data_IF_388778431881
#
_entry.id   IF_388778431881
#
_cell.length_a   1.000
_cell.length_b   1.000
_cell.length_c   1.000
_cell.angle_alpha   90.00
_cell.angle_beta   90.00
_cell.angle_gamma   90.00
#
_symmetry.space_group_name_H-M   'P 1'
#
loop_
_entity.id
_entity.type
_entity.pdbx_description
1 polymer ?
#
# COMPACT_ATOMS: atom_id res chain seq x y z
N UNK A 1 -17.08 13.41 -14.36
CA UNK A 1 -18.34 12.05 -13.11
C UNK A 1 -17.61 10.73 -13.04
N UNK A 2 -16.27 10.41 -12.54
CA UNK A 2 -15.34 9.28 -13.12
C UNK A 2 -16.50 8.29 -11.72
N UNK A 3 -16.61 7.06 -12.04
CA UNK A 3 -16.90 5.85 -11.36
C UNK A 3 -15.92 4.60 -11.28
N UNK A 4 -16.04 4.30 -10.17
CA UNK A 4 -14.98 2.87 -9.51
C UNK A 4 -15.55 1.81 -9.00
N UNK A 5 -15.66 0.72 -9.46
CA UNK A 5 -16.24 -0.47 -8.38
C UNK A 5 -14.96 -0.64 -7.39
N UNK A 6 -16.02 -1.44 -6.28
CA UNK A 6 -14.82 -1.55 -5.27
C UNK A 6 -13.97 -2.89 -6.11
N UNK A 7 -14.11 -3.93 -6.50
CA UNK A 7 -13.25 -4.53 -7.56
C UNK A 7 -12.06 -3.59 -8.12
N UNK A 8 -12.26 -2.54 -8.73
CA UNK A 8 -11.51 -1.83 -9.85
C UNK A 8 -10.63 -1.11 -8.72
N UNK A 9 -10.85 -0.23 -6.91
CA UNK A 9 -10.02 -0.11 -6.24
C UNK A 9 -8.92 -1.12 -5.45
N UNK A 10 -10.03 -2.40 -5.65
CA UNK A 10 -8.99 -3.25 -4.97
C UNK A 10 -8.11 -3.99 -6.38
N UNK A 11 -8.04 -3.93 -7.20
CA UNK A 11 -6.78 -3.89 -8.05
C UNK A 11 -6.18 -2.72 -8.55
N UNK A 12 -6.53 -1.37 -8.18
CA UNK A 12 -6.18 -0.73 -8.34
C UNK A 12 -4.69 -0.69 -7.07
N UNK A 13 -5.26 -1.19 -5.97
CA UNK A 13 -4.28 -1.04 -4.57
C UNK A 13 -3.58 -2.12 -5.09
N UNK A 14 -3.65 -3.20 -5.16
CA UNK A 14 -3.19 -4.39 -5.64
C UNK A 14 -1.79 -4.33 -6.62
N UNK A 15 -1.85 -3.27 -7.46
CA UNK A 15 -0.90 -2.81 -8.59
C UNK A 15 -0.08 -1.95 -8.07
N UNK A 16 -0.72 -1.36 -6.78
CA UNK A 16 0.11 -0.03 -5.93
C UNK A 16 1.35 -0.47 -5.54
N UNK A 17 0.66 -1.38 -4.60
CA UNK A 17 1.70 -2.38 -4.07
C UNK A 17 2.57 -3.26 -4.62
N UNK A 18 2.12 -3.82 -5.62
CA UNK A 18 2.57 -4.39 -6.64
C UNK A 18 4.03 -3.46 -7.30
N UNK A 19 3.89 -2.34 -7.72
CA UNK A 19 4.44 -1.39 -8.02
C UNK A 19 5.74 -1.08 -6.93
N UNK A 20 4.98 -0.72 -6.02
CA UNK A 20 6.02 -0.32 -4.73
C UNK A 20 7.42 -1.68 -4.63
N UNK A 21 6.60 -2.32 -4.44
CA UNK A 21 7.41 -3.70 -4.31
C UNK A 21 8.61 -3.93 -5.25
N UNK A 22 8.19 -3.77 -6.64
CA UNK A 22 9.30 -3.70 -7.86
C UNK A 22 10.36 -2.61 -7.51
N UNK A 23 9.67 -1.13 -6.89
CA UNK A 23 10.46 -0.08 -6.78
C UNK A 23 11.80 -0.27 -5.80
N UNK A 24 11.40 -1.25 -4.72
CA UNK A 24 12.00 -1.56 -3.56
C UNK A 24 13.09 -2.77 -3.96
N UNK A 25 12.57 -3.59 -4.84
CA UNK A 25 13.54 -4.35 -5.25
C UNK A 25 15.16 -3.86 -6.21
N UNK A 26 14.20 -2.79 -6.81
CA UNK A 26 15.01 -2.64 -7.98
C UNK A 26 15.93 -0.94 -6.97
N UNK A 27 16.35 -1.04 -5.55
CA UNK A 27 16.38 0.23 -5.34
C UNK A 27 17.98 -0.97 -4.38
N UNK A 28 17.43 -2.00 -3.84
CA UNK A 28 18.40 -2.73 -3.19
C UNK A 28 19.54 -2.89 -4.12
N UNK A 29 18.86 -3.33 -5.49
CA UNK A 29 20.63 -3.73 -7.16
C UNK A 29 21.36 -2.73 -6.74
N UNK A 30 20.80 -1.68 -6.24
CA UNK A 30 21.78 -0.58 -6.45
C UNK A 30 22.40 -0.01 -5.06
N UNK A 31 21.54 -0.15 -3.86
CA UNK A 31 22.37 0.22 -2.68
C UNK A 31 23.51 -1.36 -2.14
N UNK A 32 24.49 -0.32 -1.65
CA UNK A 32 25.49 -1.45 -0.86
C UNK A 32 25.51 -1.05 0.41
N UNK A 33 24.38 -0.26 1.38
CA UNK A 33 24.41 -0.40 2.54
C UNK A 33 23.49 -1.35 2.97
N UNK A 34 23.83 -2.54 3.91
CA UNK A 34 23.71 -3.62 4.13
C UNK A 34 22.35 -3.31 5.47
N UNK A 35 21.99 -2.13 6.15
CA UNK A 35 20.96 -1.79 6.56
C UNK A 35 19.59 -1.58 5.92
N UNK A 36 20.13 -0.97 4.96
CA UNK A 36 18.97 -0.30 3.88
C UNK A 36 18.48 -1.17 2.96
N UNK A 37 19.28 -2.32 2.50
CA UNK A 37 19.08 -3.58 1.58
C UNK A 37 18.15 -4.74 2.51
N UNK A 38 18.49 -4.88 3.70
CA UNK A 38 17.33 -5.55 4.90
C UNK A 38 16.49 -4.64 5.18
N UNK A 39 16.22 -4.27 4.96
CA UNK A 39 14.69 -2.96 5.29
C UNK A 39 13.79 -2.91 4.13
N UNK A 40 14.71 -2.64 2.75
CA UNK A 40 13.91 -3.03 1.95
C UNK A 40 13.27 -4.58 1.80
N UNK A 41 13.97 -5.25 1.82
CA UNK A 41 13.86 -7.24 1.22
C UNK A 41 12.32 -6.91 2.78
N UNK A 42 12.79 -6.59 3.72
CA UNK A 42 11.38 -6.63 4.54
C UNK A 42 10.22 -5.96 3.97
N UNK A 43 10.31 -4.46 3.63
CA UNK A 43 9.17 -3.86 2.73
C UNK A 43 8.74 -4.73 1.86
N UNK A 44 9.25 -4.69 0.88
CA UNK A 44 9.19 -5.70 -0.74
C UNK A 44 8.10 -6.99 0.39
N UNK A 45 8.53 -7.61 1.29
CA UNK A 45 7.84 -9.03 1.19
C UNK A 45 6.73 -7.91 2.39
N UNK A 46 6.53 -7.30 2.39
CA UNK A 46 5.26 -6.70 3.41
C UNK A 46 4.20 -6.32 2.09
N UNK A 47 4.58 -5.60 1.10
CA UNK A 47 4.10 -4.99 -0.13
C UNK A 47 3.37 -6.62 -0.78
N UNK A 48 4.08 -7.77 -0.99
CA UNK A 48 4.15 -8.69 -1.77
C UNK A 48 2.90 -9.59 -1.20
N UNK A 49 2.79 -9.62 0.53
CA UNK A 49 1.51 -10.02 1.59
C UNK A 49 0.14 -9.11 1.36
N UNK A 50 0.61 -8.11 1.09
CA UNK A 50 -0.48 -6.62 1.03
C UNK A 50 -1.10 -7.13 -0.52
N UNK A 51 -0.34 -7.45 -1.53
CA UNK A 51 -1.08 -7.63 -2.86
C UNK A 51 -1.88 -8.88 -2.55
N UNK A 52 -1.31 -10.03 -2.59
CA UNK A 52 -2.28 -11.24 -1.91
C UNK A 52 -2.97 -11.38 -1.14
N UNK A 53 -3.26 -10.57 0.21
CA UNK A 53 -4.37 -9.69 0.65
C UNK A 53 -5.54 -9.18 0.01
N UNK A 54 -4.96 -8.57 -0.77
CA UNK A 54 -5.98 -7.56 -1.84
C UNK A 54 -6.68 -8.79 -2.70
N UNK A 55 -5.73 -9.81 -3.27
CA UNK A 55 -6.68 -10.61 -4.16
C UNK A 55 -7.57 -11.97 -3.65
N UNK A 56 -7.04 -12.03 -2.56
CA UNK A 56 -7.74 -13.13 -1.32
C UNK A 56 -9.05 -12.28 -1.10
N UNK A 57 -9.32 -11.31 -0.76
CA UNK A 57 -10.34 -10.20 -0.31
C UNK A 57 -11.23 -10.24 -1.60
N UNK A 58 -10.89 -10.03 -2.68
CA UNK A 58 -11.28 -9.97 -3.97
C UNK A 58 -12.11 -11.28 -3.99
N UNK A 59 -11.50 -12.38 -3.74
CA UNK A 59 -11.77 -13.84 -4.02
C UNK A 59 -13.64 -14.38 -3.13
N UNK A 60 -12.81 -13.50 -2.08
CA UNK A 60 -13.78 -14.28 -0.69
C UNK A 60 -15.05 -12.79 -0.68
N UNK A 61 -15.24 -11.53 -1.46
CA UNK A 61 -16.10 -10.80 -1.54
C UNK A 61 -17.29 -10.90 -2.56
N UNK A 62 -18.53 -11.11 -2.26
CA UNK A 62 -19.51 -11.43 -3.23
C UNK A 62 -19.44 -10.45 -4.25
N UNK A 63 -19.89 -11.06 -5.32
CA UNK A 63 -19.69 -10.40 -6.39
C UNK A 63 -20.54 -9.18 -6.87
N UNK A 64 -21.34 -9.13 -5.93
CA UNK A 64 -22.74 -7.80 -5.99
C UNK A 64 -22.17 -7.08 -5.18
N UNK A 65 -20.93 -6.79 -4.15
CA UNK A 65 -20.21 -5.97 -3.38
C UNK A 65 -19.05 -5.09 -4.28
N UNK A 66 -18.81 -6.32 -5.14
CA UNK A 66 -17.19 -6.29 -6.26
C UNK A 66 -17.89 -5.29 -7.13
N UNK A 67 -19.06 -5.49 -7.40
CA UNK A 67 -19.83 -4.48 -8.69
C UNK A 67 -20.40 -3.71 -8.32
N UNK A 68 -20.16 -3.18 -6.99
CA UNK A 68 -20.82 -1.57 -6.55
C UNK A 68 -19.82 -0.50 -6.76
N UNK A 69 -20.59 0.46 -7.36
CA UNK A 69 -20.46 1.49 -8.26
C UNK A 69 -20.18 2.52 -6.92
N UNK A 70 -18.64 3.21 -7.10
CA UNK A 70 -18.79 4.35 -6.03
C UNK A 70 -18.13 5.72 -6.49
N UNK A 71 -18.59 6.51 -6.64
CA UNK A 71 -18.26 7.82 -7.68
C UNK A 71 -16.79 8.48 -6.54
N UNK A 72 -16.20 7.45 -7.13
CA UNK A 72 -14.34 7.92 -6.69
C UNK A 72 -13.71 7.27 -8.03
N UNK A 73 -12.56 8.05 -7.91
CA UNK A 73 -11.43 8.04 -9.19
C UNK A 73 -9.93 7.87 -8.57
N UNK A 74 -9.82 6.50 -8.03
CA UNK A 74 -8.08 6.49 -7.61
C UNK A 74 -7.30 7.35 -8.76
N UNK A 75 -6.65 8.42 -8.33
CA UNK A 75 -5.27 8.76 -9.42
C UNK A 75 -4.57 7.94 -9.71
N UNK A 76 -4.04 8.00 -11.15
CA UNK A 76 -2.75 7.46 -11.58
C UNK A 76 -1.87 6.62 -10.26
N UNK A 77 -1.25 5.84 -10.94
CA UNK A 77 -0.08 5.02 -9.91
C UNK A 77 0.92 5.58 -9.82
N UNK A 78 1.52 6.90 -10.98
CA UNK A 78 2.50 7.67 -10.83
C UNK A 78 2.26 8.92 -9.76
N UNK A 79 1.49 9.27 -9.63
CA UNK A 79 0.53 10.30 -8.75
C UNK A 79 0.95 9.85 -7.08
N UNK A 80 0.22 8.29 -7.07
CA UNK A 80 0.09 7.87 -5.85
C UNK A 80 1.84 7.64 -5.13
N UNK A 81 2.76 7.02 -6.36
CA UNK A 81 4.38 6.95 -6.05
C UNK A 81 5.18 8.07 -6.41
N UNK A 82 4.64 9.33 -6.21
CA UNK A 82 5.24 10.54 -6.46
C UNK A 82 6.47 10.66 -5.90
N UNK A 83 5.95 10.69 -4.58
CA UNK A 83 6.65 10.29 -3.44
C UNK A 83 8.16 9.61 -3.16
N UNK A 84 7.87 8.18 -3.99
CA UNK A 84 8.66 7.54 -4.36
C UNK A 84 9.43 7.97 -5.42
N UNK A 85 9.86 8.63 -5.90
CA UNK A 85 10.80 9.40 -7.08
C UNK A 85 11.73 9.83 -6.01
N UNK A 86 11.79 9.84 -4.89
CA UNK A 86 13.32 10.36 -4.14
C UNK A 86 13.73 9.60 -3.62
N UNK A 87 13.49 8.09 -4.00
CA UNK A 87 14.02 6.92 -3.83
C UNK A 87 15.62 7.10 -4.69
N UNK A 88 16.50 6.47 -3.98
CA UNK A 88 17.91 6.53 -4.34
C UNK A 88 18.78 6.09 -3.39
N UNK A 89 19.57 5.23 -4.54
CA UNK A 89 21.00 4.38 -4.11
C UNK A 89 21.38 4.91 -2.58
N UNK A 90 21.85 6.21 -2.80
CA UNK A 90 22.04 6.62 -0.91
C UNK A 90 21.01 7.33 0.05
N UNK A 91 20.12 6.77 -0.17
CA UNK A 91 18.56 6.92 0.53
C UNK A 91 19.07 6.56 1.88
N UNK A 92 18.97 7.14 3.41
CA UNK A 92 18.71 6.98 4.62
C UNK A 92 17.78 5.66 4.46
N UNK A 93 18.25 5.23 6.19
CA UNK A 93 17.16 4.50 6.61
C UNK A 93 15.68 4.84 6.50
N UNK A 94 15.98 6.21 7.74
CA UNK A 94 14.33 7.20 8.31
C UNK A 94 13.68 7.78 6.62
N UNK A 95 14.50 7.68 5.65
CA UNK A 95 14.23 8.36 4.55
C UNK A 95 13.42 7.06 4.06
N UNK A 96 14.20 6.38 3.28
CA UNK A 96 13.49 5.05 3.54
C UNK A 96 12.19 4.81 3.54
N UNK A 97 12.05 4.89 5.02
CA UNK A 97 10.83 4.79 6.33
C UNK A 97 9.98 5.65 5.76
N UNK A 98 10.27 6.74 5.88
CA UNK A 98 9.17 8.19 5.29
C UNK A 98 8.78 7.65 4.15
N UNK A 99 9.05 7.39 3.39
CA UNK A 99 8.72 6.99 2.01
C UNK A 99 7.35 6.54 2.18
N UNK A 100 7.86 4.69 3.27
CA UNK A 100 6.97 3.83 2.94
C UNK A 100 5.95 4.47 3.54
N UNK A 101 6.03 4.83 4.84
CA UNK A 101 4.43 5.25 5.14
C UNK A 101 4.02 6.25 4.81
N UNK A 102 4.36 7.13 3.78
CA UNK A 102 3.74 7.96 2.97
C UNK A 102 2.65 7.23 2.13
N UNK A 103 3.17 6.19 1.36
CA UNK A 103 2.69 5.31 0.05
C UNK A 103 1.71 4.64 1.25
N UNK A 104 1.76 3.76 2.74
CA UNK A 104 0.65 3.40 3.48
C UNK A 104 -0.51 4.81 4.19
N UNK A 105 -0.43 6.00 4.49
CA UNK A 105 -0.89 6.84 4.66
C UNK A 105 -1.61 7.37 3.62
N UNK A 106 -1.50 7.18 2.33
CA UNK A 106 -1.88 7.32 0.87
C UNK A 106 -2.90 6.56 0.36
N UNK A 107 -2.82 5.00 0.57
CA UNK A 107 -3.65 4.46 0.82
C UNK A 107 -5.22 4.06 1.79
N UNK A 108 -4.52 4.75 2.96
CA UNK A 108 -5.33 4.74 4.45
C UNK A 108 -6.56 6.07 3.89
N UNK A 109 -5.61 7.03 3.70
CA UNK A 109 -6.57 8.26 2.86
C UNK A 109 -7.68 7.63 1.89
N UNK A 110 -7.45 7.08 1.18
CA UNK A 110 -7.79 6.51 -0.15
C UNK A 110 -9.20 5.70 0.60
N UNK A 111 -8.52 4.78 1.30
CA UNK A 111 -10.00 4.10 1.58
C UNK A 111 -10.54 4.41 2.22
N UNK A 112 -10.18 5.72 3.37
CA UNK A 112 -11.04 6.33 4.50
C UNK A 112 -12.12 7.14 3.67
N UNK A 113 -12.17 7.87 2.14
CA UNK A 113 -12.58 8.85 1.52
C UNK A 113 -13.50 7.37 0.88
N UNK A 114 -13.58 6.58 0.08
CA UNK A 114 -14.36 5.65 -0.40
C UNK A 114 -15.13 5.06 0.63
N UNK A 115 -14.63 4.70 1.89
CA UNK A 115 -15.75 4.26 3.22
C UNK A 115 -16.80 5.53 3.28
N UNK A 116 -16.60 6.77 3.33
CA UNK A 116 -16.89 7.99 4.04
C UNK A 116 -18.30 8.32 2.66
N UNK A 117 -18.18 7.59 1.39
CA UNK A 117 -19.29 7.73 0.43
C UNK A 117 -20.13 6.55 0.23
N UNK A 118 -19.40 5.71 0.46
CA UNK A 118 -20.13 3.97 0.88
C UNK A 118 -21.53 3.55 1.85
N UNK A 119 -22.31 3.16 1.12
CA UNK A 119 -23.69 3.04 1.90
C UNK A 119 -24.05 1.76 2.06
N UNK A 120 -23.85 0.91 1.43
CA UNK A 120 -23.79 -1.02 1.70
C UNK A 120 -22.38 -0.96 2.99
N UNK A 121 -23.02 -1.34 3.99
CA UNK A 121 -22.61 -2.19 4.94
C UNK A 121 -21.24 -3.77 4.33
N UNK A 122 -21.68 -4.24 3.68
CA UNK A 122 -20.72 -5.09 2.78
C UNK A 122 -19.52 -4.28 2.49
N UNK A 123 -19.95 -3.29 1.31
CA UNK A 123 -18.38 -2.92 1.05
C UNK A 123 -17.77 -2.25 1.92
N UNK A 124 -18.64 -1.42 3.22
CA UNK A 124 -17.85 -1.15 4.39
C UNK A 124 -17.20 -1.99 5.04
N UNK A 125 -17.46 -2.97 5.41
CA UNK A 125 -16.54 -4.19 5.79
C UNK A 125 -15.60 -4.13 5.37
N UNK A 126 -15.59 -4.18 3.86
CA UNK A 126 -14.57 -4.43 3.31
C UNK A 126 -13.47 -3.31 3.15
N UNK A 127 -13.67 -2.32 2.88
CA UNK A 127 -12.93 -1.10 3.48
C UNK A 127 -12.20 -0.53 4.55
N UNK A 128 -13.10 -1.45 5.79
CA UNK A 128 -12.63 -0.64 6.98
C UNK A 128 -11.11 -2.06 7.26
N UNK A 129 -11.71 -3.66 6.60
CA UNK A 129 -10.76 -4.32 6.89
C UNK A 129 -9.21 -4.17 6.10
N UNK A 130 -9.21 -3.23 5.07
CA UNK A 130 -8.15 -2.72 4.35
C UNK A 130 -7.65 -1.64 5.25
N UNK A 131 -8.07 -0.17 5.74
CA UNK A 131 -7.74 0.19 5.74
C UNK A 131 -6.78 -0.76 7.33
N UNK A 132 -7.41 -1.48 8.25
CA UNK A 132 -6.99 -1.95 9.53
C UNK A 132 -5.59 -2.95 9.15
N UNK A 133 -6.09 -3.30 7.91
CA UNK A 133 -4.88 -4.09 7.55
C UNK A 133 -3.12 -3.15 7.26
N UNK A 134 -3.53 -1.91 6.86
CA UNK A 134 -2.75 -1.21 6.29
C UNK A 134 -1.97 -0.32 7.63
N UNK A 135 -2.69 0.02 8.68
CA UNK A 135 -2.65 0.16 10.19
C UNK A 135 -1.91 -0.52 10.73
N UNK A 136 -1.92 -1.79 10.35
CA UNK A 136 -0.97 -2.90 11.05
C UNK A 136 0.11 -3.11 10.74
N UNK A 137 0.09 -3.26 8.95
CA UNK A 137 1.75 -2.94 8.29
C UNK A 137 2.66 -1.73 8.86
N UNK A 138 2.31 -0.63 8.69
CA UNK A 138 2.85 0.50 9.04
C UNK A 138 3.56 0.52 10.65
N UNK A 139 2.89 -0.07 11.56
CA UNK A 139 2.89 -0.27 12.66
C UNK A 139 4.30 -1.27 12.91
N UNK A 140 4.12 -2.38 11.82
CA UNK A 140 5.48 -3.46 11.66
C UNK A 140 6.93 -2.81 11.33
N UNK A 141 5.76 -1.93 10.12
CA UNK A 141 7.26 -1.14 9.48
C UNK A 141 7.88 -0.44 10.43
N UNK A 142 6.87 0.51 11.36
CA UNK A 142 8.21 1.66 11.94
C UNK A 142 8.45 0.69 13.28
N UNK A 143 8.48 -0.17 13.63
CA UNK A 143 9.13 -1.35 14.64
C UNK A 143 10.19 -2.04 13.86
N UNK A 144 10.30 -2.66 12.70
CA UNK A 144 11.00 -2.80 12.13
C UNK A 144 12.39 -1.76 11.81
N UNK A 145 11.80 -0.45 11.66
CA UNK A 145 13.16 0.22 11.83
C UNK A 145 13.46 0.77 12.42
N UNK A 146 12.98 1.21 13.83
CA UNK A 146 13.23 1.35 15.08
C UNK A 146 14.57 0.30 15.41
N UNK A 147 14.16 -1.15 15.53
CA UNK A 147 14.82 -2.50 15.45
C UNK A 147 16.21 -2.09 14.33
N UNK A 148 15.75 -1.84 13.31
CA UNK A 148 17.02 -1.74 12.35
C UNK A 148 18.39 -0.22 12.63
N UNK A 149 17.74 0.23 13.67
CA UNK A 149 18.68 1.77 14.02
C UNK A 149 19.48 1.27 14.97
N UNK A 150 18.76 0.31 15.64
CA UNK A 150 19.55 -0.24 17.43
C UNK A 150 21.04 -0.76 17.51
N UNK A 151 20.95 -1.36 15.79
CA UNK A 151 22.49 -2.05 15.59
C UNK A 151 23.36 -1.49 14.51
#
# INVERSE_FOLDING_TARGET
MSYSTVKDVLDYSRKLHEHTRNLYQQLRDQTQRERVDMMLTLLAAHENTLADAMASMQEHTSQKVLQEWHQFEPGSISEALQDARELHPDISLDELVKVALRIDDYLISLYRQILSETTSDDARAVFESLIRLEETEKMRTVRAALSANDW
#
